data_IF_726855120020
#
_entry.id   IF_726855120020
#
_cell.length_a   1.000
_cell.length_b   1.000
_cell.length_c   1.000
_cell.angle_alpha   90.00
_cell.angle_beta   90.00
_cell.angle_gamma   90.00
#
_symmetry.space_group_name_H-M   'P 1'
#
loop_
_entity.id
_entity.type
_entity.pdbx_description
1 polymer ?
#
# COMPACT_ATOMS: atom_id res chain seq x y z
N UNK A 1 -21.80 61.10 19.70
CA UNK A 1 -20.28 60.77 19.00
C UNK A 1 -19.62 59.39 19.69
N UNK A 2 -19.92 58.52 19.67
CA UNK A 2 -19.17 57.25 20.13
C UNK A 2 -18.47 56.66 18.77
N UNK A 3 -17.13 56.45 18.66
CA UNK A 3 -16.48 56.00 17.58
C UNK A 3 -16.47 54.67 18.25
N UNK A 4 -16.08 53.43 16.81
CA UNK A 4 -16.24 52.60 17.10
C UNK A 4 -15.06 52.09 17.68
N UNK A 5 -14.87 50.42 18.34
CA UNK A 5 -14.11 50.46 19.05
C UNK A 5 -13.74 49.16 18.13
N UNK A 6 -12.67 48.95 16.78
CA UNK A 6 -12.13 47.84 16.33
C UNK A 6 -11.05 47.09 16.99
N UNK A 7 -11.64 45.79 17.17
CA UNK A 7 -10.70 44.99 17.51
C UNK A 7 -9.74 44.23 16.67
N UNK A 8 -8.59 44.54 17.21
CA UNK A 8 -7.28 44.08 16.28
C UNK A 8 -7.47 42.59 16.62
N UNK A 9 -8.17 41.68 15.20
CA UNK A 9 -7.69 39.96 15.18
C UNK A 9 -5.99 39.68 14.93
N UNK A 10 -5.33 39.22 16.16
CA UNK A 10 -4.06 38.68 15.66
C UNK A 10 -4.11 37.58 14.38
N UNK A 11 -2.75 38.16 12.99
CA UNK A 11 -2.47 36.80 12.42
C UNK A 11 -2.35 35.59 12.68
N UNK A 12 -3.56 34.41 11.98
CA UNK A 12 -3.59 33.38 12.16
C UNK A 12 -2.58 32.84 11.64
N UNK A 13 -1.67 32.21 12.52
CA UNK A 13 -0.56 31.27 11.48
C UNK A 13 -1.07 30.78 10.88
N UNK A 14 -1.08 30.79 9.80
CA UNK A 14 -1.60 29.49 8.35
C UNK A 14 -0.68 28.44 8.34
N UNK A 15 -0.45 27.41 9.22
CA UNK A 15 -0.55 25.98 9.11
C UNK A 15 -1.10 25.33 7.66
N UNK A 16 0.19 25.64 6.59
CA UNK A 16 0.07 24.93 5.55
C UNK A 16 0.01 23.68 5.06
N UNK A 17 -1.24 22.96 6.30
CA UNK A 17 -1.40 21.58 6.26
C UNK A 17 -2.08 21.27 4.53
N UNK A 18 -1.19 20.14 3.69
CA UNK A 18 -1.97 20.15 2.41
C UNK A 18 -3.67 19.80 3.01
N UNK A 19 -4.11 20.13 2.14
CA UNK A 19 -5.52 20.26 1.84
C UNK A 19 -5.90 18.80 1.14
N UNK A 20 -6.19 17.62 2.00
CA UNK A 20 -6.66 16.54 1.53
C UNK A 20 -7.83 16.93 1.40
N UNK A 21 -8.46 16.10 -0.18
CA UNK A 21 -9.70 16.16 -0.35
C UNK A 21 -10.76 15.20 0.58
N UNK A 22 -11.72 15.90 1.58
CA UNK A 22 -12.51 15.37 1.73
C UNK A 22 -13.25 14.30 1.21
N UNK A 23 -13.24 13.31 0.36
CA UNK A 23 -13.99 12.30 0.31
C UNK A 23 -14.85 11.76 1.06
N UNK A 24 -16.25 11.85 0.76
CA UNK A 24 -17.24 11.14 1.37
C UNK A 24 -17.31 9.56 2.17
N UNK A 25 -15.92 9.10 1.73
CA UNK A 25 -15.23 7.53 2.23
C UNK A 25 -13.88 8.37 2.38
N UNK A 26 -13.34 8.50 3.49
CA UNK A 26 -12.00 8.73 3.38
C UNK A 26 -10.86 7.45 2.56
N UNK A 27 -9.51 7.59 2.76
CA UNK A 27 -8.30 6.92 1.84
C UNK A 27 -8.91 5.54 2.43
N UNK A 28 -9.12 4.70 1.13
CA UNK A 28 -8.34 3.36 1.51
C UNK A 28 -8.02 2.70 0.59
N UNK A 29 -7.65 1.32 0.90
CA UNK A 29 -6.73 0.27 -0.31
C UNK A 29 -7.74 -0.97 -0.81
N UNK A 30 -7.43 -0.52 -2.14
CA UNK A 30 -8.65 -2.39 -2.56
C UNK A 30 -7.40 -3.36 -3.52
N UNK A 31 -7.67 -3.89 -3.38
CA UNK A 31 -6.33 -5.31 -3.89
C UNK A 31 -7.12 -4.97 -5.23
N UNK A 32 -6.94 -4.72 -6.39
CA UNK A 32 -7.34 -5.11 -7.84
C UNK A 32 -6.74 -6.73 -8.44
N UNK A 33 -5.55 -7.24 -8.35
CA UNK A 33 -5.33 -8.44 -8.40
C UNK A 33 -4.78 -9.17 -7.24
N UNK A 34 -5.73 -10.31 -6.79
CA UNK A 34 -4.93 -11.24 -5.55
C UNK A 34 -4.03 -11.84 -5.87
N UNK A 35 -2.88 -12.72 -4.63
CA UNK A 35 -2.01 -13.52 -5.13
C UNK A 35 -2.63 -14.72 -5.45
N UNK A 36 -2.42 -15.63 -6.11
CA UNK A 36 -2.54 -16.76 -6.56
C UNK A 36 -2.33 -17.27 -5.53
N UNK A 37 -3.75 -18.25 -5.36
CA UNK A 37 -4.09 -19.44 -4.11
C UNK A 37 -3.34 -20.90 -3.80
N UNK A 38 -3.02 -21.11 -5.23
CA UNK A 38 -2.08 -22.64 -5.31
C UNK A 38 -1.01 -22.43 -6.30
N UNK A 39 0.00 -23.34 -6.31
CA UNK A 39 0.68 -23.35 -7.11
C UNK A 39 2.03 -22.62 -6.88
N UNK A 40 2.45 -21.92 -6.18
CA UNK A 40 3.73 -21.02 -5.62
C UNK A 40 4.41 -21.74 -4.30
N UNK A 41 5.70 -22.16 -4.66
CA UNK A 41 6.74 -22.74 -4.11
C UNK A 41 7.31 -21.75 -3.72
N UNK A 42 6.94 -22.23 -1.91
CA UNK A 42 8.04 -21.26 -0.82
C UNK A 42 9.57 -21.86 -0.76
N UNK A 43 10.83 -21.42 -0.58
CA UNK A 43 12.07 -21.33 -0.81
C UNK A 43 12.84 -21.64 0.37
N UNK A 44 13.71 -22.42 0.50
CA UNK A 44 14.43 -22.13 1.62
C UNK A 44 15.92 -21.58 1.65
N UNK A 45 16.29 -20.68 2.22
CA UNK A 45 17.63 -19.88 2.20
C UNK A 45 18.62 -20.37 1.49
N UNK A 46 18.82 -21.63 1.90
CA UNK A 46 19.91 -22.36 1.28
C UNK A 46 19.47 -22.85 -0.92
N UNK A 47 17.84 -22.60 -0.79
CA UNK A 47 18.24 -22.65 -2.21
C UNK A 47 18.44 -21.06 -3.43
N UNK A 48 19.15 -20.27 -2.44
CA UNK A 48 19.61 -18.84 -2.95
C UNK A 48 18.48 -17.93 -3.29
N UNK A 49 19.08 -16.39 -3.72
CA UNK A 49 17.84 -15.62 -3.48
C UNK A 49 16.91 -15.21 -4.73
N UNK A 50 16.70 -16.54 -5.74
CA UNK A 50 16.08 -16.38 -6.68
C UNK A 50 14.60 -17.21 -6.10
N UNK A 51 14.19 -16.55 -5.46
CA UNK A 51 12.29 -17.15 -5.09
C UNK A 51 11.42 -17.37 -6.31
N UNK A 52 11.50 -16.82 -7.00
CA UNK A 52 10.06 -16.54 -7.90
C UNK A 52 9.31 -15.67 -7.30
N UNK A 53 8.43 -14.30 -8.54
CA UNK A 53 7.63 -13.92 -8.08
C UNK A 53 6.31 -14.82 -7.98
N UNK A 54 5.45 -14.23 -6.94
CA UNK A 54 4.35 -14.48 -6.38
C UNK A 54 3.48 -14.20 -7.84
N UNK A 55 2.90 -15.11 -8.48
CA UNK A 55 2.29 -14.84 -9.36
C UNK A 55 0.50 -14.15 -9.01
N UNK A 56 0.22 -13.37 -9.83
CA UNK A 56 -1.36 -12.96 -9.25
C UNK A 56 -2.49 -14.16 -9.92
N UNK A 57 -3.47 -13.99 -8.94
CA UNK A 57 -4.57 -15.00 -9.21
C UNK A 57 -5.05 -15.13 -10.99
N UNK A 58 -5.00 -14.14 -11.43
CA UNK A 58 -5.55 -14.42 -12.89
C UNK A 58 -4.21 -14.48 -14.11
N UNK A 59 -2.61 -14.99 -13.50
CA UNK A 59 -1.91 -15.14 -14.09
C UNK A 59 -1.92 -16.35 -14.86
N UNK A 60 -1.27 -16.44 -15.99
CA UNK A 60 -1.39 -17.57 -17.26
C UNK A 60 -0.20 -17.80 -17.86
N UNK A 61 -0.05 -19.04 -18.23
CA UNK A 61 1.22 -19.39 -19.03
C UNK A 61 1.86 -17.94 -20.27
N UNK A 62 1.25 -17.59 -20.71
CA UNK A 62 1.02 -16.56 -21.48
C UNK A 62 1.22 -14.91 -21.43
N UNK A 63 0.54 -14.84 -20.30
CA UNK A 63 0.46 -13.70 -19.65
C UNK A 63 0.15 -13.27 -18.11
N UNK A 64 1.60 -13.24 -17.60
CA UNK A 64 1.84 -13.25 -16.06
C UNK A 64 1.14 -12.17 -15.42
N UNK A 65 0.46 -12.05 -14.30
CA UNK A 65 -0.31 -10.93 -13.69
C UNK A 65 0.72 -10.97 -12.31
N UNK A 66 0.19 -10.13 -11.24
CA UNK A 66 1.20 -9.99 -10.12
C UNK A 66 0.01 -9.38 -8.99
N UNK A 67 -0.04 -9.95 -8.04
CA UNK A 67 -0.39 -9.06 -7.02
C UNK A 67 -0.65 -7.65 -6.89
N UNK A 68 -1.39 -6.74 -6.87
CA UNK A 68 -1.73 -5.52 -7.45
C UNK A 68 -2.88 -4.82 -6.28
N UNK A 69 -2.08 -3.84 -6.20
CA UNK A 69 -3.01 -2.86 -5.03
C UNK A 69 -3.18 -1.62 -5.03
N UNK A 70 -4.55 -0.84 -5.07
CA UNK A 70 -4.75 1.04 -5.50
C UNK A 70 -5.09 1.09 -4.11
N UNK A 71 -4.79 2.33 -4.11
CA UNK A 71 -4.93 3.69 -3.33
C UNK A 71 -5.87 4.61 -3.52
N UNK A 72 -7.32 4.69 -3.36
CA UNK A 72 -7.63 5.13 -3.70
C UNK A 72 -8.26 6.64 -2.62
N UNK A 73 -8.90 7.85 -2.80
CA UNK A 73 -9.18 8.75 -2.62
C UNK A 73 -8.16 9.14 -1.62
N UNK A 74 -6.93 9.28 -1.87
CA UNK A 74 -5.46 9.95 -1.43
C UNK A 74 -5.02 10.25 -2.68
N UNK A 75 -4.81 11.85 -1.81
CA UNK A 75 -3.56 12.47 -2.71
C UNK A 75 -2.52 13.04 -1.86
N UNK A 76 -1.60 12.81 -2.34
CA UNK A 76 -0.13 13.14 -1.62
C UNK A 76 0.75 11.70 -1.80
N UNK A 77 1.98 11.69 -1.43
CA UNK A 77 2.67 10.77 -1.28
C UNK A 77 2.28 9.75 0.20
N UNK A 78 2.24 8.33 -0.23
CA UNK A 78 1.92 7.44 0.31
C UNK A 78 3.06 5.91 0.40
N UNK A 79 2.82 5.23 1.75
CA UNK A 79 3.62 4.12 1.64
C UNK A 79 2.85 2.84 1.98
N UNK A 80 3.20 2.03 0.99
CA UNK A 80 2.06 0.81 1.15
C UNK A 80 3.23 -0.24 1.84
N UNK A 81 2.82 -0.98 2.89
CA UNK A 81 3.47 -2.17 3.79
C UNK A 81 3.20 -3.14 3.23
N UNK A 82 3.61 -4.37 2.92
CA UNK A 82 2.88 -5.51 3.15
C UNK A 82 3.79 -6.72 3.85
N UNK A 83 3.38 -7.65 4.53
CA UNK A 83 3.60 -8.54 5.67
C UNK A 83 3.09 -9.77 5.08
N UNK A 84 3.68 -10.91 5.85
CA UNK A 84 2.98 -12.28 6.00
C UNK A 84 2.31 -12.14 7.20
N UNK A 85 1.05 -12.72 6.78
CA UNK A 85 0.17 -12.76 8.40
C UNK A 85 0.01 -14.22 8.29
N UNK A 86 -0.87 -14.94 9.52
CA UNK A 86 -1.72 -15.76 9.92
C UNK A 86 -2.82 -15.78 9.71
N UNK A 87 -3.74 -16.85 8.97
CA UNK A 87 -5.02 -17.23 8.48
C UNK A 87 -5.67 -16.94 9.65
N UNK A 88 -5.60 -17.43 10.50
CA UNK A 88 -5.82 -17.33 12.15
C UNK A 88 -6.30 -15.45 12.61
N UNK A 89 -7.60 -15.69 13.28
CA UNK A 89 -8.13 -13.82 13.72
C UNK A 89 -7.71 -14.11 15.27
N UNK A 90 -7.22 -12.85 15.45
CA UNK A 90 -6.69 -11.83 15.00
C UNK A 90 -5.40 -12.13 14.33
N UNK A 91 -5.49 -11.24 12.78
CA UNK A 91 -4.01 -11.73 11.92
C UNK A 91 -2.83 -11.32 13.16
N UNK A 92 -2.05 -12.55 13.13
CA UNK A 92 -0.73 -12.12 13.43
C UNK A 92 0.83 -12.17 12.92
N UNK A 93 1.67 -11.55 12.79
CA UNK A 93 3.30 -12.11 12.30
C UNK A 93 3.15 -13.00 11.16
N UNK A 94 3.52 -13.58 10.20
CA UNK A 94 3.69 -14.87 10.32
C UNK A 94 5.33 -15.56 10.37
N UNK A 95 5.50 -17.22 10.75
CA UNK A 95 7.35 -17.02 10.68
C UNK A 95 8.01 -17.01 9.49
N UNK A 96 7.26 -16.84 8.30
CA UNK A 96 7.91 -17.08 6.85
C UNK A 96 7.98 -15.59 6.59
N UNK A 97 9.61 -15.35 5.88
CA UNK A 97 9.81 -13.85 5.52
C UNK A 97 9.14 -13.71 4.09
N UNK A 98 8.76 -12.33 3.53
CA UNK A 98 8.87 -12.16 2.28
C UNK A 98 9.84 -11.27 1.41
N UNK A 99 10.63 -12.01 0.37
CA UNK A 99 11.97 -11.52 0.15
C UNK A 99 11.59 -10.65 -1.42
N UNK A 100 12.47 -10.02 -1.43
CA UNK A 100 12.39 -9.33 -3.05
C UNK A 100 13.05 -7.86 -3.05
N UNK A 101 12.72 -7.24 -4.22
CA UNK A 101 13.55 -6.15 -4.39
C UNK A 101 13.42 -4.91 -3.30
N UNK A 102 11.75 -5.03 -2.69
CA UNK A 102 11.80 -3.87 -1.75
C UNK A 102 11.19 -4.69 -0.70
N UNK A 103 11.72 -5.53 -0.05
CA UNK A 103 11.35 -6.52 0.91
C UNK A 103 12.99 -5.81 2.25
N UNK A 104 12.39 -5.57 3.28
CA UNK A 104 13.73 -6.21 4.09
C UNK A 104 13.67 -6.91 4.77
N UNK A 105 15.00 -7.49 6.07
CA UNK A 105 15.39 -8.32 6.76
C UNK A 105 14.35 -9.12 7.36
N UNK A 106 13.33 -8.12 7.97
CA UNK A 106 12.31 -8.42 8.77
C UNK A 106 11.39 -9.33 7.87
N UNK A 107 10.71 -9.30 6.74
CA UNK A 107 10.29 -10.24 5.88
C UNK A 107 8.83 -9.02 5.34
N UNK A 108 8.78 -7.89 5.44
CA UNK A 108 8.00 -7.04 5.16
C UNK A 108 8.62 -6.04 3.80
N UNK A 109 7.54 -6.11 2.62
CA UNK A 109 7.80 -5.27 1.45
C UNK A 109 7.63 -3.76 2.01
N UNK A 110 7.97 -2.55 1.29
CA UNK A 110 7.56 -1.68 1.15
C UNK A 110 7.92 -0.50 -0.25
N UNK A 111 6.79 -0.19 -0.53
CA UNK A 111 6.35 0.68 -1.88
C UNK A 111 6.07 2.12 -1.38
N UNK A 112 6.95 3.36 -1.74
CA UNK A 112 6.35 4.12 -1.82
C UNK A 112 5.62 4.65 -2.97
N UNK A 113 4.89 5.56 -3.11
CA UNK A 113 3.26 5.96 -3.95
C UNK A 113 3.47 7.49 -4.44
N UNK A 114 4.18 8.17 -4.44
CA UNK A 114 4.21 9.80 -5.45
C UNK A 114 3.42 9.90 -6.39
N UNK A 115 3.06 11.17 -6.75
CA UNK A 115 2.68 11.45 -7.97
C UNK A 115 3.72 11.31 -9.10
N UNK A 116 4.83 11.24 -8.43
CA UNK A 116 5.55 11.47 -10.06
C UNK A 116 6.21 9.66 -10.11
N UNK A 117 6.27 8.84 -9.49
CA UNK A 117 6.73 7.62 -9.34
C UNK A 117 6.19 6.58 -10.49
N UNK A 118 7.26 6.28 -11.30
CA UNK A 118 7.31 6.36 -12.50
C UNK A 118 7.41 4.51 -12.62
N UNK A 119 7.71 4.04 -11.39
CA UNK A 119 7.38 2.43 -10.92
C UNK A 119 6.15 1.68 -10.69
N UNK A 120 5.05 2.43 -11.05
CA UNK A 120 3.54 2.20 -11.00
C UNK A 120 3.34 1.86 -12.58
N UNK A 121 3.28 0.28 -12.93
CA UNK A 121 3.10 0.38 -14.77
C UNK A 121 1.61 1.18 -14.66
N UNK A 122 1.14 1.95 -15.31
CA UNK A 122 0.35 2.20 -15.62
C UNK A 122 -0.86 1.57 -16.81
N UNK A 123 -1.41 0.29 -16.30
CA UNK A 123 -2.39 -0.22 -16.93
C UNK A 123 -3.11 1.68 -17.31
N UNK A 124 -2.91 2.18 -18.45
CA UNK A 124 -3.91 3.30 -18.67
C UNK A 124 -5.13 1.91 -18.96
N UNK A 125 -5.87 2.40 -18.45
CA UNK A 125 -7.31 1.91 -18.66
C UNK A 125 -7.39 2.79 -20.14
N UNK A 126 -7.34 2.23 -20.94
CA UNK A 126 -8.04 2.39 -22.44
C UNK A 126 -9.80 2.60 -22.34
N UNK A 127 -9.97 3.17 -21.72
CA UNK A 127 -11.27 4.17 -22.12
C UNK A 127 -11.66 3.50 -23.54
N UNK A 128 -12.43 2.53 -23.80
CA UNK A 128 -13.06 2.27 -24.98
C UNK A 128 -13.89 3.93 -25.16
N UNK A 129 -13.60 4.34 -25.85
CA UNK A 129 -13.74 5.61 -27.18
C UNK A 129 -14.96 4.66 -27.32
N UNK A 130 -16.12 5.19 -26.76
CA UNK A 130 -17.45 5.38 -27.28
C UNK A 130 -17.74 7.04 -27.68
N UNK A 131 -17.83 7.33 -28.82
CA UNK A 131 -17.98 8.87 -29.10
C UNK A 131 -19.35 9.12 -29.14
N UNK A 132 -19.61 9.79 -27.98
CA UNK A 132 -21.10 11.20 -28.36
C UNK A 132 -20.27 12.51 -27.89
N UNK A 133 -20.87 13.47 -28.82
CA UNK A 133 -20.73 14.74 -28.68
C UNK A 133 -20.98 15.65 -27.91
N UNK A 134 -20.56 16.90 -27.48
CA UNK A 134 -21.05 17.65 -26.64
C UNK A 134 -21.82 18.33 -25.61
N UNK A 135 -21.08 18.48 -24.37
CA UNK A 135 -21.36 20.09 -24.17
C UNK A 135 -20.77 20.33 -22.99
N UNK A 136 -20.51 21.59 -23.37
CA UNK A 136 -19.59 22.01 -21.62
C UNK A 136 -20.14 22.31 -20.35
N UNK A 137 -19.37 21.71 -19.72
CA UNK A 137 -19.36 21.82 -18.19
C UNK A 137 -18.34 21.93 -17.11
N UNK A 138 -17.86 22.36 -16.50
CA UNK A 138 -16.68 22.03 -15.76
C UNK A 138 -15.55 20.63 -15.69
N UNK A 139 -14.74 20.40 -16.04
CA UNK A 139 -14.04 19.04 -15.65
C UNK A 139 -13.84 18.95 -14.64
N UNK A 140 -14.04 18.47 -13.65
CA UNK A 140 -14.12 18.14 -12.54
C UNK A 140 -12.09 18.05 -12.35
N UNK A 141 -11.48 17.79 -11.92
CA UNK A 141 -10.12 17.69 -12.23
C UNK A 141 -10.00 15.61 -12.12
N UNK A 142 -9.39 15.64 -12.74
CA UNK A 142 -9.89 13.84 -12.70
C UNK A 142 -8.94 13.50 -11.76
N UNK A 143 -9.77 12.96 -10.97
CA UNK A 143 -8.64 12.41 -9.62
C UNK A 143 -8.25 11.70 -10.29
N UNK A 144 -6.58 12.00 -9.44
CA UNK A 144 -5.66 11.51 -10.03
C UNK A 144 -5.84 10.19 -9.05
N UNK A 145 -6.56 8.87 -9.65
CA UNK A 145 -6.27 8.07 -8.79
C UNK A 145 -4.61 7.72 -9.17
N UNK A 146 -4.14 7.29 -7.85
CA UNK A 146 -3.07 7.03 -8.22
C UNK A 146 -2.60 6.07 -8.56
N UNK A 147 -1.75 5.55 -9.03
CA UNK A 147 -1.68 4.42 -10.19
C UNK A 147 -0.93 3.19 -8.93
N UNK A 148 -1.57 2.06 -10.40
CA UNK A 148 -1.54 0.80 -9.15
C UNK A 148 0.08 0.17 -8.85
N UNK A 149 0.17 -0.25 -7.88
CA UNK A 149 1.15 -0.81 -6.82
C UNK A 149 1.34 -2.34 -7.21
N UNK A 150 2.51 -2.72 -8.13
CA UNK A 150 2.17 -3.85 -8.68
C UNK A 150 3.43 -4.23 -7.80
N UNK A 151 3.29 -6.06 -7.26
CA UNK A 151 3.91 -6.36 -6.26
C UNK A 151 4.97 -7.97 -7.38
N UNK A 152 5.62 -7.32 -8.22
CA UNK A 152 5.83 -8.16 -9.12
C UNK A 152 7.26 -9.07 -8.89
N UNK A 153 7.71 -9.18 -7.74
CA UNK A 153 9.23 -9.72 -7.30
C UNK A 153 9.29 -10.01 -5.95
N UNK A 154 7.86 -10.72 -5.42
CA UNK A 154 7.47 -11.02 -4.01
C UNK A 154 7.69 -12.34 -3.81
N UNK A 155 9.17 -13.01 -3.28
CA UNK A 155 9.21 -14.39 -2.96
C UNK A 155 8.60 -14.88 -1.83
N UNK A 156 8.88 -15.92 -0.96
CA UNK A 156 8.27 -16.25 0.14
C UNK A 156 9.46 -17.55 0.56
N UNK A 157 10.57 -16.57 1.74
CA UNK A 157 11.21 -17.43 2.59
C UNK A 157 10.87 -18.38 3.23
N UNK A 158 10.91 -19.90 2.99
CA UNK A 158 10.27 -20.84 3.99
C UNK A 158 11.46 -20.79 5.35
N UNK A 159 10.89 -20.73 6.80
CA UNK A 159 11.99 -21.09 7.79
C UNK A 159 11.40 -22.41 8.85
N UNK A 160 12.29 -23.17 8.13
CA UNK A 160 12.81 -23.99 9.09
C UNK A 160 11.83 -24.36 10.15
N UNK A 161 10.97 -25.76 10.89
CA UNK A 161 10.43 -26.18 11.93
C UNK A 161 11.33 -25.51 13.20
N UNK A 162 12.69 -26.14 13.11
CA UNK A 162 13.48 -25.59 14.32
C UNK A 162 13.68 -24.34 14.63
N UNK A 163 13.73 -23.51 13.36
CA UNK A 163 13.79 -21.65 13.54
C UNK A 163 12.47 -21.14 13.45
N UNK A 164 11.54 -21.37 13.49
CA UNK A 164 10.08 -20.94 13.69
C UNK A 164 10.18 -20.37 14.89
N UNK A 165 10.00 -20.80 15.99
CA UNK A 165 9.85 -20.40 17.19
C UNK A 165 10.71 -19.29 17.83
N UNK A 166 12.04 -19.17 17.20
CA UNK A 166 12.64 -18.10 17.46
C UNK A 166 12.52 -16.79 16.59
N UNK A 167 11.96 -17.12 15.22
CA UNK A 167 11.64 -15.96 14.42
C UNK A 167 10.50 -15.48 15.11
N UNK A 168 9.62 -15.80 15.16
CA UNK A 168 8.18 -15.51 15.36
C UNK A 168 8.38 -14.85 16.90
N UNK A 169 9.21 -15.08 17.57
CA UNK A 169 9.74 -14.29 19.52
C UNK A 169 10.10 -13.38 18.66
N UNK A 170 11.13 -13.48 17.74
CA UNK A 170 11.67 -11.97 17.49
C UNK A 170 10.62 -11.02 16.97
N UNK A 171 9.80 -11.58 15.82
CA UNK A 171 8.96 -10.44 15.15
C UNK A 171 7.75 -10.02 16.29
N UNK A 172 7.18 -10.55 16.75
CA UNK A 172 6.50 -10.47 17.98
C UNK A 172 6.64 -9.41 18.65
N UNK A 173 8.11 -9.51 19.08
CA UNK A 173 8.93 -8.58 20.06
C UNK A 173 9.00 -7.16 19.22
N UNK A 174 9.10 -6.93 18.24
CA UNK A 174 9.38 -5.67 17.04
C UNK A 174 7.98 -5.07 16.84
N UNK A 175 6.98 -5.99 16.59
CA UNK A 175 5.86 -5.49 16.59
C UNK A 175 5.44 -4.61 17.81
N UNK A 176 5.36 -5.46 18.84
CA UNK A 176 5.30 -4.54 20.41
C UNK A 176 5.94 -3.07 20.61
N UNK A 177 6.87 -3.50 20.02
CA UNK A 177 8.14 -2.34 20.09
C UNK A 177 7.54 -0.73 19.02
N UNK A 178 7.31 -1.34 17.95
CA UNK A 178 6.77 -0.50 16.99
C UNK A 178 5.34 0.51 17.64
N UNK A 179 4.61 -0.81 17.98
CA UNK A 179 3.52 -0.37 18.68
C UNK A 179 3.33 0.86 20.41
N UNK A 180 5.08 1.01 21.00
CA UNK A 180 4.84 1.55 22.11
C UNK A 180 6.09 3.02 21.47
N UNK A 181 6.61 2.77 20.35
CA UNK A 181 7.13 4.03 19.65
C UNK A 181 6.21 4.97 18.66
N UNK A 182 4.56 4.49 18.82
CA UNK A 182 3.68 5.41 17.79
C UNK A 182 3.00 6.28 18.21
N UNK A 183 3.21 7.46 18.88
CA UNK A 183 2.65 8.52 19.61
C UNK A 183 2.16 9.40 18.28
N UNK A 184 1.96 9.59 17.02
CA UNK A 184 2.23 10.16 15.99
C UNK A 184 1.06 9.79 15.34
N UNK A 185 0.01 10.91 14.71
CA UNK A 185 -1.37 10.45 14.46
C UNK A 185 -1.19 10.25 12.77
N UNK A 186 -0.14 9.84 12.22
CA UNK A 186 -0.28 10.60 10.43
C UNK A 186 -0.24 8.96 9.98
N UNK A 187 -0.39 7.63 10.79
CA UNK A 187 0.09 6.55 10.23
C UNK A 187 -1.05 5.47 10.41
N UNK A 188 -2.22 5.76 9.91
CA UNK A 188 -3.30 5.04 9.87
C UNK A 188 -3.12 3.94 9.14
N UNK A 189 -3.77 2.85 9.43
CA UNK A 189 -3.76 1.74 8.68
C UNK A 189 -5.05 2.06 7.71
N UNK A 190 -5.17 2.06 6.20
CA UNK A 190 -6.11 2.01 5.40
C UNK A 190 -7.05 1.04 5.43
N UNK A 191 -8.49 0.98 5.62
CA UNK A 191 -9.44 -0.27 5.54
C UNK A 191 -9.25 -0.68 3.97
N UNK A 192 -8.94 -2.16 4.07
CA UNK A 192 -8.73 -3.19 2.92
C UNK A 192 -10.34 -3.24 2.42
N UNK A 193 -10.76 -2.77 1.15
CA UNK A 193 -12.13 -3.34 0.26
C UNK A 193 -11.43 -4.12 -0.64
#
# INVERSE_FOLDING_TARGET
>A
MNMMQYDYIPPVDIKTEPYTPETAHGPYIQIIEEPKQRGFRFRYECEGPSHGGLPGASSEKNRRTYPTVKVSNYVGQARVEVQLVSHTEPPRAHAHSLVGRHCTESGTCLLDIGPTDLTASSVACTQHHLHTRHEAGMSLPAVMSLPAVIFSNLGILHVTKKGVVEVLSRRLRDERKRQKGAHHPLTGRLPLR
#
